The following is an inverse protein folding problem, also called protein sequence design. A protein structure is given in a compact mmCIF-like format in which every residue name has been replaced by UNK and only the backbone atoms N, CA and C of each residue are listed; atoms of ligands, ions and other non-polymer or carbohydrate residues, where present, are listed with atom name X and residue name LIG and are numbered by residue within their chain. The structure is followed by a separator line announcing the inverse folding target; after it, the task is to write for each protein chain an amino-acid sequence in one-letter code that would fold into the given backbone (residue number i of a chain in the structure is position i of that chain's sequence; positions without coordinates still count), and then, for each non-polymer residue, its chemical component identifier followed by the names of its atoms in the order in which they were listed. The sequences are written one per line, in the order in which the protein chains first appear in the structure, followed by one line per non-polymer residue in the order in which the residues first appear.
data_IF_606920787062
#
_entry.id   IF_606920787062
#
_cell.length_a   1.000
_cell.length_b   1.000
_cell.length_c   1.000
_cell.angle_alpha   90.00
_cell.angle_beta   90.00
_cell.angle_gamma   90.00
#
_symmetry.space_group_name_H-M   'P 1'
#
loop_
_entity.id
_entity.type
_entity.pdbx_description
1 polymer ?
#
# COMPACT_ATOMS: atom_id res chain seq x y z
N UNK A 1 -3.30 7.23 -3.67
CA UNK A 1 -3.17 8.06 -2.82
C UNK A 1 -1.95 8.65 -2.35
N UNK A 2 -0.41 7.62 -1.89
CA UNK A 2 1.00 7.78 -2.14
C UNK A 2 1.13 8.57 -3.13
N UNK A 3 1.42 8.27 -4.12
CA UNK A 3 1.69 9.48 -5.19
C UNK A 3 1.55 10.75 -5.72
N UNK A 4 -0.04 11.09 -5.21
CA UNK A 4 -1.07 12.51 -5.32
C UNK A 4 -0.71 13.15 -4.08
N UNK A 5 -0.23 12.90 -2.69
CA UNK A 5 0.47 13.66 -2.20
C UNK A 5 1.96 14.17 -2.46
N UNK A 6 2.55 12.71 -2.62
CA UNK A 6 4.02 12.99 -3.21
C UNK A 6 4.15 13.66 -4.43
N UNK A 7 3.42 13.72 -5.49
CA UNK A 7 3.47 14.63 -6.53
C UNK A 7 2.98 16.13 -6.24
N UNK A 8 2.36 16.18 -5.19
CA UNK A 8 2.52 17.51 -4.78
C UNK A 8 3.40 17.93 -4.11
N UNK A 9 4.28 16.96 -3.40
CA UNK A 9 5.18 17.48 -2.41
C UNK A 9 6.77 17.83 -3.58
N UNK A 10 6.29 16.63 -4.75
CA UNK A 10 7.99 16.20 -5.06
C UNK A 10 8.36 16.61 -6.37
N UNK A 11 7.07 17.68 -6.86
CA UNK A 11 6.78 18.56 -7.80
C UNK A 11 8.00 20.16 -7.86
N UNK A 12 8.67 19.61 -7.03
CA UNK A 12 9.62 21.20 -6.52
C UNK A 12 11.23 20.68 -7.58
N UNK A 13 11.16 21.29 -8.63
CA UNK A 13 11.91 22.46 -9.15
C UNK A 13 12.36 22.98 -10.57
N UNK A 14 11.83 24.39 -10.74
CA UNK A 14 12.54 24.72 -11.94
C UNK A 14 11.05 25.04 -13.14
N UNK A 15 9.83 24.27 -12.67
CA UNK A 15 8.66 25.63 -13.40
C UNK A 15 7.54 25.99 -12.40
N UNK A 16 7.37 27.45 -12.74
CA UNK A 16 6.34 27.52 -12.03
C UNK A 16 5.13 27.21 -12.45
N UNK A 17 4.59 25.65 -12.73
CA UNK A 17 3.17 25.84 -13.13
C UNK A 17 1.99 25.55 -11.86
N UNK A 18 1.58 26.34 -12.69
CA UNK A 18 0.05 26.88 -11.66
C UNK A 18 -0.95 25.55 -11.53
N UNK A 19 -1.14 25.83 -9.72
CA UNK A 19 -1.73 24.94 -9.17
C UNK A 19 -3.21 24.08 -9.91
N UNK A 20 -3.64 24.98 -10.68
CA UNK A 20 -5.01 24.63 -11.53
C UNK A 20 -4.98 23.53 -12.61
N UNK A 21 -3.31 24.18 -13.22
CA UNK A 21 -3.51 23.06 -14.16
C UNK A 21 -2.50 22.19 -14.17
N UNK A 22 -2.21 21.23 -13.06
CA UNK A 22 -1.63 19.96 -12.05
C UNK A 22 -3.30 19.66 -12.15
N UNK A 23 -4.14 19.93 -11.21
CA UNK A 23 -5.56 19.33 -11.13
C UNK A 23 -6.67 18.98 -12.19
N UNK A 24 -6.64 20.27 -13.22
CA UNK A 24 -7.21 20.13 -14.18
C UNK A 24 -7.18 19.27 -15.56
N UNK A 25 -5.85 18.49 -15.66
CA UNK A 25 -5.21 18.03 -16.91
C UNK A 25 -4.95 16.64 -16.73
N UNK A 26 -5.57 16.01 -15.17
CA UNK A 26 -5.19 14.40 -15.37
C UNK A 26 -6.03 14.03 -13.75
N UNK A 27 -6.87 14.39 -13.43
CA UNK A 27 -7.68 13.99 -12.37
C UNK A 27 -7.87 12.14 -12.36
N UNK A 28 -7.86 11.67 -13.29
CA UNK A 28 -8.39 10.17 -13.22
C UNK A 28 -6.95 9.31 -13.37
N UNK A 29 -6.39 9.70 -13.94
CA UNK A 29 -4.81 8.70 -14.13
C UNK A 29 -4.32 8.52 -12.14
N UNK A 30 -4.41 9.75 -11.64
CA UNK A 30 -4.35 9.73 -9.80
C UNK A 30 -5.42 8.28 -9.13
N UNK A 31 -6.15 8.36 -10.28
CA UNK A 31 -7.31 7.20 -9.30
C UNK A 31 -7.45 5.67 -9.36
N UNK A 32 -6.78 5.32 -10.72
CA UNK A 32 -6.19 4.06 -10.20
C UNK A 32 -5.39 3.78 -9.17
N UNK A 33 -4.67 4.75 -8.57
CA UNK A 33 -3.55 4.38 -7.65
C UNK A 33 -4.08 4.45 -6.34
N UNK A 34 -5.86 4.87 -6.10
CA UNK A 34 -6.40 5.37 -5.14
C UNK A 34 -7.03 3.97 -4.70
N UNK A 35 -7.32 2.68 -4.95
CA UNK A 35 -7.87 2.01 -4.64
C UNK A 35 -6.76 1.09 -4.07
N UNK A 36 -7.17 0.34 -2.61
CA UNK A 36 -7.08 -0.68 -2.04
C UNK A 36 -5.72 -0.26 -0.96
N UNK A 37 -5.82 0.09 0.02
CA UNK A 37 -5.26 0.07 1.63
C UNK A 37 -4.36 -1.36 1.13
N UNK A 38 -2.99 -0.98 1.39
CA UNK A 38 -1.89 -2.23 1.93
C UNK A 38 -2.04 -3.07 0.79
N UNK A 39 -2.15 -3.61 -0.33
CA UNK A 39 -1.47 -4.18 -1.08
C UNK A 39 -1.93 -4.11 -2.98
N UNK A 40 -2.64 -3.73 -3.04
CA UNK A 40 -3.42 -4.06 -4.57
C UNK A 40 -2.59 -2.60 -5.26
N UNK A 41 -1.47 -2.24 -4.62
CA UNK A 41 -0.98 -0.97 -5.17
C UNK A 41 0.51 -0.97 -5.78
N UNK A 42 1.09 -2.68 -6.21
CA UNK A 42 2.01 -2.48 -6.88
C UNK A 42 1.71 -2.07 -8.66
N UNK A 43 0.87 -2.29 -8.97
CA UNK A 43 0.28 -1.46 -10.30
C UNK A 43 1.13 -0.66 -10.98
N UNK A 44 1.67 0.33 -10.11
CA UNK A 44 2.09 1.24 -10.57
C UNK A 44 3.79 2.03 -9.88
N UNK A 45 4.52 0.99 -9.96
CA UNK A 45 5.83 1.35 -9.53
C UNK A 45 6.42 1.61 -11.07
N UNK A 46 5.87 3.18 -11.62
CA UNK A 46 7.04 3.67 -12.28
C UNK A 46 7.68 3.93 -12.00
N UNK A 47 8.98 4.25 -12.28
CA UNK A 47 10.23 4.49 -12.10
C UNK A 47 10.02 5.66 -11.36
N UNK A 48 10.61 5.79 -10.31
CA UNK A 48 10.87 7.00 -9.21
C UNK A 48 11.10 8.08 -10.69
N UNK A 49 9.66 9.01 -10.46
CA UNK A 49 9.66 10.09 -11.79
C UNK A 49 10.54 11.14 -11.67
N UNK A 50 11.46 10.73 -12.68
CA UNK A 50 12.16 11.51 -13.08
C UNK A 50 11.47 12.94 -13.44
N UNK A 51 11.73 14.32 -12.58
CA UNK A 51 11.59 15.22 -12.58
C UNK A 51 11.26 16.14 -13.74
N UNK A 52 12.05 15.86 -14.98
CA UNK A 52 11.99 16.06 -16.32
C UNK A 52 11.13 16.03 -17.56
N UNK A 53 10.47 14.58 -17.00
CA UNK A 53 9.22 13.93 -17.97
C UNK A 53 7.97 14.71 -18.49
N UNK A 54 7.48 15.78 -17.88
CA UNK A 54 6.45 16.67 -18.53
C UNK A 54 6.72 17.69 -19.06
N UNK A 55 6.93 17.35 -20.58
CA UNK A 55 6.82 18.17 -21.75
C UNK A 55 5.38 19.01 -21.89
N UNK A 56 5.47 20.55 -21.89
CA UNK A 56 4.42 21.21 -21.83
C UNK A 56 3.71 20.79 -23.14
N UNK A 57 2.27 20.03 -23.06
CA UNK A 57 1.78 19.78 -24.22
C UNK A 57 0.82 21.44 -24.32
N UNK A 58 1.08 21.60 -25.30
CA UNK A 58 0.55 22.97 -25.73
C UNK A 58 -0.87 22.85 -26.12
N UNK A 59 -1.45 23.62 -25.74
CA UNK A 59 -2.94 23.72 -25.40
C UNK A 59 -3.71 24.24 -26.99
N UNK A 60 -3.78 23.32 -27.74
CA UNK A 60 -4.65 23.42 -28.96
C UNK A 60 -5.34 22.25 -28.52
N UNK A 61 -6.88 22.99 -28.29
CA UNK A 61 -8.24 22.53 -28.65
C UNK A 61 -8.20 21.61 -29.63
N UNK A 62 -7.93 20.28 -29.67
CA UNK A 62 -7.81 18.98 -30.68
C UNK A 62 -9.39 18.09 -30.54
N UNK A 63 -10.27 18.08 -31.36
CA UNK A 63 -11.58 17.02 -30.62
C UNK A 63 -10.53 15.95 -30.49
N UNK A 64 -9.74 15.50 -29.68
CA UNK A 64 -8.94 14.15 -29.26
C UNK A 64 -10.14 13.01 -28.98
N UNK A 65 -10.14 12.38 -30.23
CA UNK A 65 -10.84 11.03 -29.92
C UNK A 65 -10.93 10.25 -28.66
N UNK A 66 -11.92 10.03 -27.96
CA UNK A 66 -11.76 9.13 -26.42
C UNK A 66 -10.92 7.68 -26.92
N UNK A 67 -9.96 7.61 -25.61
CA UNK A 67 -9.04 6.93 -26.27
C UNK A 67 -9.56 5.32 -26.52
N UNK A 68 -9.39 4.35 -26.81
CA UNK A 68 -9.45 2.66 -26.97
C UNK A 68 -9.83 2.30 -25.95
N UNK A 69 -10.29 1.15 -25.59
CA UNK A 69 -10.63 0.78 -24.51
C UNK A 69 -9.28 0.21 -23.43
N UNK A 70 -8.60 -0.29 -24.72
CA UNK A 70 -7.87 -1.25 -24.11
C UNK A 70 -6.16 0.24 -23.94
N UNK A 71 -6.57 1.30 -23.82
CA UNK A 71 -5.58 2.56 -23.45
C UNK A 71 -5.93 3.10 -21.96
N UNK A 72 -7.67 3.19 -21.72
CA UNK A 72 -7.91 3.55 -20.90
C UNK A 72 -7.25 2.72 -19.39
N UNK A 73 -7.15 3.73 -18.61
CA UNK A 73 -6.62 2.96 -17.30
C UNK A 73 -8.04 2.72 -15.80
N UNK A 74 -9.15 2.92 -16.80
CA UNK A 74 -10.73 2.48 -16.64
C UNK A 74 -11.20 2.07 -17.54
N UNK A 75 -11.94 0.61 -17.49
CA UNK A 75 -12.91 0.42 -18.84
C UNK A 75 -13.60 1.08 -18.90
N UNK A 76 -14.64 1.46 -17.80
CA UNK A 76 -15.86 2.67 -18.20
C UNK A 76 -15.89 3.64 -17.10
N UNK A 77 -15.23 4.14 -15.94
CA UNK A 77 -15.51 5.08 -14.98
C UNK A 77 -15.14 6.16 -15.70
N UNK A 78 -13.63 6.28 -16.40
CA UNK A 78 -12.66 7.50 -16.54
C UNK A 78 -13.81 8.22 -18.18
N UNK A 79 -14.10 7.05 -18.89
CA UNK A 79 -15.15 7.86 -20.46
C UNK A 79 -16.43 8.24 -19.69
N UNK A 80 -16.67 7.72 -18.66
CA UNK A 80 -18.19 8.25 -18.26
C UNK A 80 -18.12 9.44 -17.43
N UNK A 81 -16.89 9.44 -17.06
CA UNK A 81 -17.01 10.95 -16.02
C UNK A 81 -16.16 12.49 -16.67
N UNK A 82 -15.48 11.96 -18.38
CA UNK A 82 -14.58 12.72 -19.18
C UNK A 82 -16.28 12.72 -19.83
N UNK A 83 -16.90 12.36 -19.97
CA UNK A 83 -18.58 12.38 -20.85
C UNK A 83 -19.38 13.72 -19.91
N UNK A 84 -19.53 12.92 -18.87
CA UNK A 84 -21.11 13.71 -18.06
C UNK A 84 -20.41 14.14 -17.08
N UNK A 85 -19.42 14.40 -16.59
CA UNK A 85 -18.98 15.27 -15.14
C UNK A 85 -17.02 15.79 -15.50
N UNK A 86 -16.74 16.33 -16.78
CA UNK A 86 -15.29 16.58 -16.97
C UNK A 86 -14.98 17.89 -15.75
N UNK A 87 -15.74 18.51 -15.09
CA UNK A 87 -15.11 19.29 -14.58
C UNK A 87 -15.41 19.33 -13.20
N UNK A 88 -16.51 18.24 -13.12
CA UNK A 88 -16.83 17.99 -11.49
C UNK A 88 -15.94 18.38 -10.37
N UNK A 89 -14.41 17.78 -10.27
CA UNK A 89 -13.56 17.56 -9.60
C UNK A 89 -14.08 15.82 -8.80
N UNK A 90 -15.05 15.52 -9.62
CA UNK A 90 -15.14 14.04 -8.95
C UNK A 90 -14.88 12.85 -9.65
N UNK A 91 -13.82 12.13 -8.51
CA UNK A 91 -12.95 11.14 -9.21
C UNK A 91 -13.14 9.74 -8.91
N UNK A 92 -14.73 8.77 -8.89
CA UNK A 92 -15.02 8.20 -8.72
C UNK A 92 -13.81 6.78 -9.10
N UNK A 93 -13.73 5.80 -8.53
CA UNK A 93 -12.99 4.19 -8.82
C UNK A 93 -13.53 2.85 -8.51
N UNK A 94 -13.89 2.05 -9.41
CA UNK A 94 -14.09 0.72 -8.80
C UNK A 94 -13.18 -0.34 -9.63
N UNK A 95 -12.49 -1.26 -8.29
CA UNK A 95 -11.46 -2.16 -8.53
C UNK A 95 -11.91 -3.04 -8.01
N UNK A 96 -11.48 -4.77 -9.10
CA UNK A 96 -12.16 -5.65 -8.63
C UNK A 96 -10.41 -6.89 -8.66
N UNK A 97 -10.19 -6.91 -7.58
CA UNK A 97 -8.94 -8.51 -7.68
C UNK A 97 -9.13 -9.13 -6.86
N UNK A 98 -9.05 -10.41 -7.83
CA UNK A 98 -9.61 -12.28 -7.85
C UNK A 98 -7.87 -12.46 -7.88
N UNK A 99 -7.87 -13.36 -7.00
CA UNK A 99 -6.81 -14.37 -7.07
C UNK A 99 -7.26 -15.85 -6.56
N UNK A 100 -6.14 -16.77 -7.15
CA UNK A 100 -6.22 -18.24 -6.82
C UNK A 100 -4.99 -18.88 -6.35
N UNK A 101 -5.12 -19.60 -5.73
CA UNK A 101 -3.67 -20.11 -5.23
C UNK A 101 -4.20 -21.59 -4.08
N UNK A 102 -2.45 -22.13 -4.64
CA UNK A 102 -2.72 -23.50 -4.27
C UNK A 102 -1.44 -24.11 -3.72
N UNK A 103 -1.40 -24.40 -2.23
CA UNK A 103 -0.48 -25.06 -1.65
C UNK A 103 0.01 -26.58 -2.25
N UNK A 104 1.07 -26.33 -2.51
CA UNK A 104 1.41 -27.50 -3.22
C UNK A 104 2.96 -28.72 -2.54
N UNK A 105 2.75 -28.04 -1.88
CA UNK A 105 3.77 -28.71 -1.05
C UNK A 105 3.50 -30.19 -0.53
N UNK A 106 2.27 -31.12 -0.50
CA UNK A 106 2.10 -31.88 -0.10
C UNK A 106 1.40 -32.84 -0.88
N UNK A 107 1.87 -32.72 -2.37
CA UNK A 107 1.66 -33.65 -3.55
C UNK A 107 0.06 -33.45 -4.37
N UNK A 108 -0.46 -34.68 -4.62
CA UNK A 108 -1.64 -34.47 -5.07
C UNK A 108 -2.50 -34.23 -4.53
N UNK A 109 -3.22 -33.86 -3.45
CA UNK A 109 -3.61 -33.36 -1.77
C UNK A 109 -3.58 -31.48 -2.40
N UNK A 110 -3.29 -30.69 -3.47
CA UNK A 110 -3.69 -30.00 -3.49
C UNK A 110 -4.61 -28.81 -2.61
N UNK A 111 -4.16 -27.95 -1.92
CA UNK A 111 -5.48 -27.17 -0.87
C UNK A 111 -5.21 -26.10 -1.62
N UNK A 112 -6.67 -25.32 -2.11
CA UNK A 112 -6.85 -24.20 -3.27
C UNK A 112 -7.78 -23.99 -2.11
N UNK A 113 -7.40 -21.88 -3.12
CA UNK A 113 -8.08 -20.87 -2.12
C UNK A 113 -8.68 -20.26 -3.19
N UNK A 114 -10.22 -19.14 -4.10
CA UNK A 114 -10.35 -18.31 -4.39
C UNK A 114 -10.59 -17.49 -3.86
N UNK A 115 -10.05 -16.08 -3.50
CA UNK A 115 -10.81 -14.97 -2.96
C UNK A 115 -10.66 -13.62 -4.30
N UNK A 116 -11.27 -12.84 -3.63
CA UNK A 116 -11.45 -11.79 -4.36
C UNK A 116 -12.02 -10.46 -3.47
N UNK A 117 -11.60 -9.05 -4.06
CA UNK A 117 -11.86 -8.00 -2.96
C UNK A 117 -11.93 -7.11 -3.76
N UNK A 118 -13.26 -6.54 -4.55
CA UNK A 118 -14.09 -5.08 -4.55
C UNK A 118 -13.67 -4.10 -3.80
N UNK A 119 -13.12 -2.64 -4.69
CA UNK A 119 -12.77 -1.86 -3.99
C UNK A 119 -13.58 -0.36 -4.80
N UNK A 120 -14.63 0.32 -4.03
CA UNK A 120 -14.84 1.52 -4.44
C UNK A 120 -15.05 2.74 -3.60
N UNK A 121 -14.80 3.62 -4.60
CA UNK A 121 -14.81 4.58 -3.88
C UNK A 121 -14.84 5.66 -4.43
N UNK A 122 -14.12 6.96 -4.03
CA UNK A 122 -14.60 8.43 -4.84
C UNK A 122 -13.74 9.31 -3.91
N UNK A 123 -13.02 10.32 -4.70
CA UNK A 123 -12.33 11.85 -4.36
C UNK A 123 -13.58 12.26 -4.80
N UNK A 124 -13.44 13.64 -3.91
CA UNK A 124 -14.39 14.80 -4.39
C UNK A 124 -13.63 16.24 -4.17
N UNK A 125 -12.65 16.47 -5.31
CA UNK A 125 -12.16 17.96 -5.12
C UNK A 125 -13.48 19.21 -4.87
N UNK A 126 -13.08 19.94 -3.62
CA UNK A 126 -14.59 20.68 -2.96
C UNK A 126 -14.03 22.12 -4.08
N UNK A 127 -12.68 22.13 -4.13
CA UNK A 127 -12.65 23.92 -5.02
C UNK A 127 -13.36 23.58 -6.67
N UNK A 128 -13.87 22.39 -7.25
CA UNK A 128 -14.48 22.35 -8.37
C UNK A 128 -16.07 22.42 -8.09
N UNK A 129 -16.32 22.15 -6.67
CA UNK A 129 -18.05 22.04 -6.50
C UNK A 129 -18.58 23.51 -6.05
N UNK A 130 -17.69 24.59 -6.41
CA UNK A 130 -18.06 26.12 -6.27
C UNK A 130 -17.00 26.50 -4.62
N UNK A 131 -16.27 26.02 -4.63
CA UNK A 131 -15.59 26.08 -3.46
C UNK A 131 -14.37 27.38 -4.09
N UNK A 132 -13.62 27.86 -3.11
CA UNK A 132 -12.64 28.92 -3.88
C UNK A 132 -11.15 27.48 -3.87
N UNK A 133 -10.38 28.17 -4.53
CA UNK A 133 -8.89 27.45 -4.40
C UNK A 133 -8.31 26.99 -3.06
N UNK A 134 -8.12 25.94 -2.66
CA UNK A 134 -7.77 25.60 -1.95
C UNK A 134 -8.60 25.07 -0.63
N UNK A 135 -9.86 24.73 -0.97
CA UNK A 135 -10.64 23.89 -0.42
C UNK A 135 -10.64 22.64 0.31
N UNK A 136 -9.72 21.76 -0.65
CA UNK A 136 -9.00 20.70 0.07
C UNK A 136 -9.92 19.66 -0.93
N UNK A 137 -10.27 18.44 -0.74
CA UNK A 137 -10.78 17.48 -0.72
C UNK A 137 -11.42 16.13 0.24
N UNK A 138 -12.27 15.75 -0.35
CA UNK A 138 -12.97 14.39 0.23
C UNK A 138 -12.32 13.34 -0.49
N UNK A 139 -12.40 12.45 0.38
CA UNK A 139 -12.03 10.64 -0.04
C UNK A 139 -13.06 9.50 1.08
N UNK A 140 -13.66 8.83 -0.13
CA UNK A 140 -14.39 7.84 0.32
C UNK A 140 -14.09 6.36 0.06
N UNK A 141 -13.65 5.22 0.56
CA UNK A 141 -14.03 4.15 0.17
C UNK A 141 -14.19 2.70 0.85
N UNK A 142 -14.69 1.97 0.12
CA UNK A 142 -15.19 0.72 0.98
C UNK A 142 -14.97 -0.54 -0.28
N UNK A 143 -14.56 -1.54 0.48
CA UNK A 143 -14.74 -3.03 -0.12
C UNK A 143 -15.76 -4.00 0.45
N UNK A 144 -15.37 -5.24 -0.67
CA UNK A 144 -16.23 -6.08 -0.14
C UNK A 144 -15.40 -7.56 -0.75
N UNK A 145 -14.97 -8.40 0.31
CA UNK A 145 -14.11 -8.98 0.20
C UNK A 145 -14.88 -10.37 0.14
N UNK A 146 -14.51 -11.73 -0.44
CA UNK A 146 -15.11 -12.90 -0.53
C UNK A 146 -14.35 -13.42 -0.88
N UNK A 147 -14.30 -14.97 0.31
CA UNK A 147 -13.34 -16.18 0.08
C UNK A 147 -13.61 -17.23 -0.35
N UNK A 148 -13.39 -18.34 -0.66
CA UNK A 148 -13.83 -19.51 -0.49
C UNK A 148 -12.86 -20.81 0.39
N UNK A 149 -13.74 -21.77 1.13
CA UNK A 149 -12.43 -22.66 1.63
C UNK A 149 -12.28 -22.30 3.17
N UNK A 150 -13.21 -21.09 3.81
CA UNK A 150 -12.77 -20.30 4.78
C UNK A 150 -11.60 -19.44 5.09
N UNK A 151 -10.82 -19.44 3.89
CA UNK A 151 -9.56 -18.62 4.04
C UNK A 151 -8.14 -19.31 4.32
N UNK A 152 -8.09 -20.42 4.16
CA UNK A 152 -7.26 -21.56 4.42
C UNK A 152 -6.57 -22.00 3.57
N UNK A 153 -5.03 -22.32 2.92
CA UNK A 153 -4.35 -23.06 2.31
C UNK A 153 -4.07 -24.46 2.67
N UNK A 154 -4.81 -25.38 3.48
CA UNK A 154 -5.14 -26.28 4.30
C UNK A 154 -4.04 -26.04 5.36
N UNK A 155 -3.89 -25.13 6.27
CA UNK A 155 -3.49 -24.87 7.57
C UNK A 155 -2.18 -24.31 7.68
N UNK A 156 -2.05 -23.87 6.43
CA UNK A 156 -0.43 -23.08 6.51
C UNK A 156 -0.40 -21.60 7.37
N UNK A 157 0.37 -21.80 8.46
CA UNK A 157 -0.03 -20.86 9.38
C UNK A 157 1.68 -20.17 9.40
N UNK A 158 1.75 -18.61 9.37
CA UNK A 158 2.74 -18.21 9.46
C UNK A 158 2.89 -16.94 10.20
N UNK A 159 3.94 -16.93 11.11
CA UNK A 159 4.04 -14.94 11.58
C UNK A 159 4.14 -14.14 11.19
N UNK A 160 4.96 -14.60 10.03
CA UNK A 160 5.40 -13.32 9.00
C UNK A 160 3.70 -12.58 8.33
N UNK A 161 2.77 -13.59 8.42
CA UNK A 161 1.94 -13.00 7.82
C UNK A 161 1.42 -13.68 6.71
N UNK A 162 0.44 -13.21 5.48
CA UNK A 162 -0.39 -14.29 4.56
C UNK A 162 -0.10 -14.34 3.13
N UNK A 163 0.36 -15.38 2.72
CA UNK A 163 0.78 -15.44 1.04
C UNK A 163 0.09 -14.60 0.27
N UNK A 164 -1.18 -13.88 0.50
CA UNK A 164 -1.50 -12.42 0.21
C UNK A 164 -1.97 -11.45 1.06
N UNK A 165 -1.94 -10.21 0.27
CA UNK A 165 -2.17 -8.48 1.01
C UNK A 165 -3.10 -8.48 1.05
N UNK A 166 -4.29 -9.24 0.53
CA UNK A 166 -6.04 -8.53 0.25
C UNK A 166 -6.28 -9.50 1.19
N UNK A 167 -6.26 -10.73 1.44
CA UNK A 167 -6.67 -11.41 2.28
C UNK A 167 -7.60 -11.27 3.91
N UNK A 168 -8.41 -11.38 3.80
CA UNK A 168 -9.41 -10.70 4.95
C UNK A 168 -10.31 -11.78 5.48
N UNK A 169 -11.68 -11.16 6.66
CA UNK A 169 -12.62 -12.21 6.66
C UNK A 169 -13.94 -11.97 5.95
N UNK A 170 -14.41 -12.84 5.24
CA UNK A 170 -15.52 -12.33 4.65
C UNK A 170 -16.39 -11.12 4.98
N UNK A 171 -15.95 -9.65 3.95
CA UNK A 171 -16.79 -8.58 5.09
C UNK A 171 -16.90 -8.13 4.10
N UNK A 172 -17.85 -7.08 4.04
CA UNK A 172 -18.60 -5.37 3.03
C UNK A 172 -18.05 -4.67 4.28
N UNK A 173 -17.30 -3.38 4.11
CA UNK A 173 -16.88 -2.72 4.85
C UNK A 173 -16.96 -1.08 4.32
N UNK A 174 -17.04 -0.22 4.82
CA UNK A 174 -16.57 1.44 4.84
C UNK A 174 -14.91 1.20 5.47
N UNK A 175 -14.49 1.53 4.01
CA UNK A 175 -12.55 1.43 4.75
C UNK A 175 -12.02 2.81 5.10
N UNK A 176 -12.11 3.97 4.30
CA UNK A 176 -11.43 5.45 5.02
C UNK A 176 -12.99 6.14 4.27
N UNK A 177 -12.82 7.18 5.16
CA UNK A 177 -13.63 8.68 5.06
C UNK A 177 -12.70 9.60 5.63
N UNK A 178 -12.31 10.42 4.87
CA UNK A 178 -11.43 11.62 5.43
C UNK A 178 -11.58 13.01 4.45
N UNK A 179 -11.11 14.14 4.62
CA UNK A 179 -10.86 15.26 4.43
C UNK A 179 -9.36 15.38 4.34
N UNK A 180 -8.65 15.77 3.17
CA UNK A 180 -7.29 16.24 2.64
C UNK A 180 -7.29 17.89 2.49
N UNK A 181 -6.39 18.28 3.13
CA UNK A 181 -5.76 19.74 1.97
C UNK A 181 -4.34 19.80 2.31
N UNK A 182 -4.07 20.34 1.42
CA UNK A 182 -2.44 20.92 1.25
C UNK A 182 -1.84 22.47 0.91
N UNK A 183 -1.46 22.74 1.49
CA UNK A 183 -0.48 23.91 1.84
C UNK A 183 1.01 24.30 1.36
N UNK A 184 1.07 24.92 -0.19
CA UNK A 184 2.40 25.37 -0.05
C UNK A 184 3.03 26.75 0.85
N UNK A 185 4.18 26.91 1.42
CA UNK A 185 4.56 27.64 1.89
C UNK A 185 5.92 27.64 1.41
N UNK A 186 6.41 29.41 1.72
CA UNK A 186 8.10 29.23 1.56
C UNK A 186 9.29 28.63 2.19
N UNK A 187 8.16 27.99 3.20
CA UNK A 187 9.63 26.79 3.89
C UNK A 187 8.86 25.32 3.34
N UNK A 188 8.78 24.85 2.45
CA UNK A 188 7.95 23.70 2.08
C UNK A 188 6.47 23.71 2.14
N UNK A 189 6.02 22.20 1.92
CA UNK A 189 4.76 22.11 1.82
C UNK A 189 4.34 20.81 2.83
N UNK A 190 2.78 21.96 3.19
CA UNK A 190 2.54 21.35 4.61
C UNK A 190 0.63 20.25 3.97
N UNK A 191 1.12 19.35 4.14
CA UNK A 191 -0.35 18.42 4.12
C UNK A 191 -0.92 17.93 5.55
N UNK A 192 -2.66 17.53 5.44
CA UNK A 192 -2.89 16.49 6.32
C UNK A 192 -4.16 15.64 5.99
N UNK A 193 -4.30 14.89 6.22
CA UNK A 193 -5.82 14.24 6.02
C UNK A 193 -6.59 13.91 7.66
N UNK A 194 -7.50 14.08 7.91
CA UNK A 194 -8.70 13.57 8.81
C UNK A 194 -9.17 12.78 8.96
N UNK A 195 -9.54 12.14 9.42
CA UNK A 195 -10.98 10.93 9.25
C UNK A 195 -10.94 9.60 9.88
N UNK A 196 -11.40 8.60 9.03
CA UNK A 196 -11.20 7.19 9.23
C UNK A 196 -10.27 6.82 8.28
N UNK A 197 -9.00 6.53 8.67
CA UNK A 197 -7.39 6.55 8.43
C UNK A 197 -6.83 5.11 8.78
N UNK A 198 -6.02 4.72 7.41
CA UNK A 198 -5.33 3.72 7.63
C UNK A 198 -3.55 3.83 7.86
N UNK A 199 -3.18 3.14 8.92
CA UNK A 199 -1.72 4.21 8.65
C UNK A 199 -0.60 3.38 8.06
N UNK A 200 -1.29 2.17 7.47
CA UNK A 200 -0.24 1.14 6.28
C UNK A 200 -0.02 1.93 4.83
N UNK A 201 -1.21 2.77 5.10
CA UNK A 201 -1.43 3.72 3.50
C UNK A 201 -0.09 4.79 3.31
N UNK A 202 0.46 5.32 5.19
CA UNK A 202 1.51 6.86 4.44
C UNK A 202 2.43 6.41 5.88
N UNK A 203 2.65 4.83 6.01
CA UNK A 203 3.72 4.53 6.97
C UNK A 203 4.71 3.27 6.05
N UNK A 204 5.55 2.98 6.61
CA UNK A 204 6.50 1.73 5.87
C UNK A 204 6.58 1.45 4.73
N UNK A 205 5.90 1.91 3.55
CA UNK A 205 5.69 1.42 2.09
C UNK A 205 6.80 2.07 1.67
N UNK A 206 7.58 1.08 0.64
CA UNK A 206 8.62 1.64 -0.32
C UNK A 206 8.06 1.35 -1.68
N UNK A 207 8.52 1.61 -2.66
CA UNK A 207 8.43 1.77 -3.96
C UNK A 207 8.46 0.58 -4.94
N UNK A 208 9.49 0.22 -4.23
CA UNK A 208 10.31 -1.41 -4.77
C UNK A 208 9.42 -2.69 -4.05
N UNK A 209 8.94 -2.26 -2.65
CA UNK A 209 8.33 -3.61 -1.89
C UNK A 209 6.83 -3.93 -2.41
N UNK A 210 6.00 -2.82 -3.34
CA UNK A 210 4.71 -2.88 -3.39
C UNK A 210 4.29 -3.11 -4.79
N UNK A 211 5.64 -4.06 -5.30
CA UNK A 211 4.62 -5.23 -6.47
C UNK A 211 4.44 -6.59 -5.97
N UNK A 212 4.81 -7.09 -4.58
CA UNK A 212 5.26 -8.43 -4.01
C UNK A 212 3.20 -8.50 -3.42
N UNK A 213 3.11 -9.87 -3.30
CA UNK A 213 1.63 -10.13 -2.61
C UNK A 213 1.40 -10.63 -1.11
N UNK A 214 2.72 -11.09 -0.93
CA UNK A 214 2.81 -11.85 0.80
C UNK A 214 2.62 -10.46 1.45
N UNK A 215 1.66 -10.41 2.81
CA UNK A 215 1.58 -9.77 2.82
C UNK A 215 2.94 -8.79 4.07
N UNK A 216 3.31 -9.25 4.15
CA UNK A 216 4.84 -9.20 5.09
C UNK A 216 5.48 -7.93 4.48
N UNK A 217 5.38 -8.47 3.01
CA UNK A 217 6.18 -7.04 2.00
C UNK A 217 5.43 -6.12 1.93
N UNK A 218 4.22 -5.64 2.44
CA UNK A 218 3.64 -4.66 2.54
C UNK A 218 3.82 -3.97 3.77
N UNK A 219 2.75 -4.42 4.62
CA UNK A 219 3.16 -3.58 6.23
C UNK A 219 4.39 -4.18 7.08
N UNK A 220 5.20 -4.15 7.29
CA UNK A 220 6.25 -4.63 8.45
C UNK A 220 5.75 -5.38 9.66
N UNK A 221 5.65 -6.51 9.17
CA UNK A 221 5.16 -7.54 10.75
C UNK A 221 5.53 -7.40 11.90
N UNK A 222 6.17 -6.65 12.34
CA UNK A 222 6.88 -6.67 14.10
C UNK A 222 6.30 -5.36 14.27
N UNK A 223 6.54 -3.98 13.41
CA UNK A 223 5.93 -2.74 13.25
C UNK A 223 4.54 -2.46 13.13
N UNK A 224 4.01 -3.80 12.73
CA UNK A 224 2.21 -3.38 12.51
C UNK A 224 1.91 -4.49 12.85
N UNK A 225 1.42 -5.31 14.15
CA UNK A 225 1.15 -6.40 14.19
C UNK A 225 -0.16 -6.31 13.52
N UNK A 226 -0.93 -7.13 13.18
CA UNK A 226 -2.59 -6.90 12.78
C UNK A 226 -2.87 -7.63 13.66
N UNK A 227 -4.11 -6.20 13.38
CA UNK A 227 -5.06 -6.24 14.63
C UNK A 227 -5.24 -4.93 15.78
N UNK A 228 -3.57 -4.89 15.86
CA UNK A 228 -2.92 -3.46 16.96
C UNK A 228 -3.23 -2.35 16.58
N UNK A 229 -2.67 -1.94 14.93
CA UNK A 229 -2.99 -0.37 15.02
C UNK A 229 -3.86 -0.37 13.66
N UNK A 230 -4.31 1.09 13.44
CA UNK A 230 -5.40 0.78 11.95
C UNK A 230 -4.52 0.48 10.93
N UNK A 231 -4.68 -0.06 10.16
CA UNK A 231 -4.10 -0.38 9.06
C UNK A 231 -5.34 -1.64 7.93
N UNK A 232 -5.13 -2.25 6.67
CA UNK A 232 -5.90 -2.73 6.11
C UNK A 232 -5.96 -4.42 7.19
N UNK A 233 -7.23 -4.33 7.10
CA UNK A 233 -8.56 -4.44 6.87
C UNK A 233 -9.73 -3.15 7.79
N UNK A 234 -8.82 -2.48 8.64
CA UNK A 234 -9.52 -1.15 9.69
C UNK A 234 -9.11 -0.34 10.01
N UNK A 235 -9.85 0.27 9.34
CA UNK A 235 -9.28 1.69 9.76
C UNK A 235 -10.04 2.39 10.57
N UNK A 236 -9.23 3.42 11.26
CA UNK A 236 -9.74 4.01 12.37
C UNK A 236 -9.52 5.55 12.45
N UNK A 237 -10.39 6.22 13.07
CA UNK A 237 -10.24 7.84 13.57
C UNK A 237 -9.25 8.22 13.78
N UNK A 238 -8.57 9.37 12.91
CA UNK A 238 -6.92 9.37 12.75
C UNK A 238 -6.51 10.76 12.28
N UNK A 239 -5.93 11.20 12.81
CA UNK A 239 -4.99 12.79 12.15
C UNK A 239 -3.72 11.85 11.54
N UNK A 240 -3.34 12.38 10.11
CA UNK A 240 -2.01 12.65 9.60
C UNK A 240 -1.34 13.60 8.78
N UNK A 241 -0.48 14.28 9.30
CA UNK A 241 0.34 15.39 8.94
C UNK A 241 1.48 15.01 8.05
N UNK A 242 1.64 15.34 7.26
CA UNK A 242 2.93 15.59 5.90
C UNK A 242 3.39 16.63 5.82
N UNK A 243 4.91 16.79 6.19
CA UNK A 243 5.63 17.48 5.57
C UNK A 243 6.72 17.70 4.82
N UNK A 244 6.79 18.31 3.52
CA UNK A 244 8.69 17.88 3.02
C UNK A 244 8.85 19.51 2.20
N UNK A 245 9.87 19.52 2.28
CA UNK A 245 10.90 20.30 1.87
C UNK A 245 12.31 19.81 1.32
N UNK A 246 12.91 20.58 0.09
CA UNK A 246 13.48 20.09 -1.16
C UNK A 246 13.31 18.06 -1.08
N UNK A 247 14.65 17.72 -0.38
CA UNK A 247 14.74 16.22 -0.29
C UNK A 247 14.21 15.74 0.55
N UNK A 248 13.52 16.23 1.83
CA UNK A 248 12.99 15.49 3.15
C UNK A 248 11.72 15.60 3.37
N UNK A 249 10.78 14.75 3.88
CA UNK A 249 9.52 14.49 4.15
C UNK A 249 9.48 13.71 5.55
N UNK A 250 8.80 14.57 6.29
CA UNK A 250 8.27 13.99 7.54
C UNK A 250 6.88 13.57 7.47
N UNK A 251 6.33 12.46 7.69
CA UNK A 251 5.18 11.98 8.35
C UNK A 251 4.68 11.99 10.00
N UNK A 252 3.90 12.56 10.02
CA UNK A 252 3.46 12.01 11.88
C UNK A 252 2.20 11.57 11.73
N UNK A 253 1.59 10.69 12.25
CA UNK A 253 -0.04 10.25 12.54
C UNK A 253 -0.38 10.16 13.84
N UNK A 254 -1.77 10.35 14.26
CA UNK A 254 -2.02 9.59 15.51
C UNK A 254 -3.44 9.11 15.02
N UNK A 255 -3.94 8.21 15.52
CA UNK A 255 -4.99 7.15 15.57
C UNK A 255 -5.53 6.90 17.22
N UNK A 256 -6.90 6.63 16.67
CA UNK A 256 -7.58 6.15 18.18
C UNK A 256 -6.73 4.29 17.99
N UNK A 257 -6.31 3.97 19.20
CA UNK A 257 -5.53 2.80 19.31
C UNK A 257 -6.57 1.48 19.44
N UNK A 258 -7.67 1.93 19.33
CA UNK A 258 -8.68 0.91 19.75
C UNK A 258 -9.50 0.81 18.36
N UNK A 259 -8.93 -0.62 17.66
CA UNK A 259 -8.98 -1.10 16.38
C UNK A 259 -10.70 -1.48 16.18
N UNK A 260 -11.36 -1.68 17.27
CA UNK A 260 -12.18 -2.62 17.34
C UNK A 260 -12.81 -4.16 18.07
N UNK A 261 -13.54 -4.48 19.00
CA UNK A 261 -12.76 -6.00 19.18
C UNK A 261 -13.41 -6.91 18.48
N UNK A 262 -14.24 -6.53 17.41
CA UNK A 262 -15.17 -7.44 16.41
C UNK A 262 -15.59 -6.98 14.99
N UNK A 263 -14.06 -7.56 14.34
CA UNK A 263 -14.32 -6.55 12.98
C UNK A 263 -15.38 -7.33 12.28
N UNK A 264 -15.98 -8.53 12.41
CA UNK A 264 -16.64 -8.92 11.82
C UNK A 264 -18.15 -8.44 11.36
N UNK A 265 -18.23 -7.79 12.43
CA UNK A 265 -19.96 -7.29 13.47
C UNK A 265 -19.68 -5.40 13.05
N UNK A 266 -18.56 -4.79 12.74
CA UNK A 266 -18.14 -3.55 12.20
C UNK A 266 -18.33 -3.33 10.81
N UNK A 267 -18.95 -3.27 10.33
CA UNK A 267 -19.11 -2.85 8.93
C UNK A 267 -18.53 -0.88 8.42
N UNK A 268 -17.24 -1.13 9.15
CA UNK A 268 -16.69 -0.06 9.28
C UNK A 268 -17.07 1.50 10.20
N UNK A 269 -17.70 0.87 10.94
CA UNK A 269 -18.58 2.43 11.92
C UNK A 269 -18.49 2.09 13.09
N UNK A 270 -17.22 1.40 13.59
CA UNK A 270 -17.50 1.46 15.52
C UNK A 270 -16.64 2.18 15.75
N UNK A 271 -17.05 3.44 16.61
CA UNK A 271 -16.51 4.45 17.22
C UNK A 271 -16.63 4.25 18.57
N UNK A 272 -17.00 2.86 19.23
CA UNK A 272 -16.69 2.80 20.69
C UNK A 272 -15.80 3.03 21.15
N UNK A 273 -15.48 3.03 22.29
CA UNK A 273 -14.33 3.54 23.03
C UNK A 273 -13.25 4.41 22.72
N UNK A 274 -13.49 5.50 21.36
CA UNK A 274 -12.96 6.22 20.85
C UNK A 274 -12.05 6.94 22.02
N UNK A 275 -10.44 6.96 21.61
CA UNK A 275 -9.63 7.36 21.76
C UNK A 275 -9.21 6.92 23.61
N UNK A 276 -9.38 6.14 24.12
CA UNK A 276 -9.04 5.31 25.69
C UNK A 276 -7.78 4.95 25.03
N UNK A 277 -7.40 4.40 23.99
CA UNK A 277 -5.94 4.08 23.70
C UNK A 277 -5.36 5.31 22.30
N UNK A 278 -4.57 5.27 22.16
CA UNK A 278 -3.55 5.86 21.21
C UNK A 278 -2.70 5.37 20.36
N UNK A 279 -2.57 5.43 19.31
CA UNK A 279 -1.92 5.26 18.19
C UNK A 279 -0.95 6.37 17.75
N UNK A 280 0.38 6.16 17.80
CA UNK A 280 1.04 7.37 17.68
C UNK A 280 2.16 7.06 15.93
N UNK A 281 2.30 7.44 14.91
CA UNK A 281 3.24 7.10 14.30
C UNK A 281 3.97 8.04 13.57
N UNK A 282 5.05 8.09 13.74
CA UNK A 282 5.93 9.04 12.52
C UNK A 282 6.97 8.25 11.75
N UNK A 283 7.21 9.09 10.46
CA UNK A 283 8.34 8.75 9.22
C UNK A 283 8.77 9.40 9.12
N UNK A 284 10.15 9.71 8.94
CA UNK A 284 11.61 10.63 8.11
C UNK A 284 11.77 9.98 7.44
N UNK A 285 11.29 10.68 5.93
CA UNK A 285 12.23 10.26 4.81
C UNK A 285 13.30 11.11 3.82
N UNK A 286 14.07 10.83 3.11
CA UNK A 286 15.14 11.45 2.88
C UNK A 286 15.18 10.67 1.09
N UNK A 287 14.96 11.80 0.12
CA UNK A 287 15.46 11.23 -1.42
C UNK A 287 17.12 11.79 -1.54
N UNK A 288 17.48 10.96 -1.94
CA UNK A 288 19.06 11.13 -2.99
C UNK A 288 19.30 10.81 -4.16
N UNK A 289 19.96 11.31 -4.58
CA UNK A 289 20.97 10.70 -6.03
C UNK A 289 22.37 9.94 -5.76
N UNK A 290 22.33 9.33 -5.94
CA UNK A 290 24.03 8.23 -6.19
C UNK A 290 24.65 8.01 -7.46
N UNK A 291 24.98 8.92 -8.20
CA UNK A 291 26.12 8.18 -9.13
C UNK A 291 25.20 8.45 -10.62
N UNK A 292 23.98 9.26 -10.30
CA UNK A 292 22.67 9.56 -11.53
C UNK A 292 21.48 8.44 -11.24
N UNK A 293 21.98 7.62 -9.66
CA UNK A 293 20.95 6.84 -10.28
C UNK A 293 19.85 7.41 -8.38
N UNK A 294 18.47 6.94 -8.81
CA UNK A 294 17.72 8.01 -7.63
C UNK A 294 17.20 6.70 -6.56
N UNK A 295 17.41 7.02 -4.91
CA UNK A 295 17.62 6.45 -3.81
C UNK A 295 16.41 6.93 -2.69
N UNK A 296 16.21 6.50 -1.67
CA UNK A 296 15.40 6.87 -0.78
C UNK A 296 15.69 6.00 0.25
N UNK A 297 15.80 6.76 1.60
CA UNK A 297 15.60 6.23 2.99
C UNK A 297 14.63 6.72 3.78
N UNK A 298 14.11 5.93 4.66
CA UNK A 298 12.84 5.91 5.77
C UNK A 298 13.70 5.30 6.40
N UNK A 299 13.27 6.33 8.17
CA UNK A 299 13.20 6.09 9.42
C UNK A 299 11.95 6.25 9.93
N UNK A 300 11.74 5.26 10.91
CA UNK A 300 9.61 5.70 11.47
C UNK A 300 9.72 4.47 12.45
N UNK A 301 9.02 4.73 13.04
CA UNK A 301 8.39 3.76 14.18
C UNK A 301 7.32 4.51 14.70
N UNK A 302 6.52 3.37 15.49
CA UNK A 302 5.38 4.08 16.20
C UNK A 302 5.51 3.60 17.84
N UNK A 303 3.94 4.23 18.23
CA UNK A 303 4.23 3.88 19.41
C UNK A 303 2.23 3.76 19.91
N UNK A 304 1.78 2.30 20.43
CA UNK A 304 0.42 2.51 21.03
C UNK A 304 0.29 2.56 22.63
N UNK A 305 -0.22 3.27 23.77
CA UNK A 305 -0.49 3.30 24.66
C UNK A 305 -0.84 2.58 25.51
N UNK A 306 -1.75 1.14 24.77
CA UNK A 306 -2.24 -0.04 25.39
C UNK A 306 -2.84 -0.99 25.05
N UNK A 307 -1.99 -1.63 24.15
CA UNK A 307 -2.29 -2.80 23.40
C UNK A 307 -3.14 -3.99 23.85
N UNK A 308 -3.72 -4.25 25.36
CA UNK A 308 -3.93 -5.19 26.57
C UNK A 308 -5.47 -4.64 26.28
N UNK A 309 -6.03 -3.36 25.56
CA UNK A 309 -7.43 -3.28 25.18
C UNK A 309 -7.80 -3.47 24.26
N UNK A 310 -6.92 -3.65 23.39
CA UNK A 310 -7.33 -4.00 21.74
C UNK A 310 -7.41 -5.56 21.68
N UNK A 311 -8.31 -6.15 22.03
CA UNK A 311 -8.87 -7.74 21.84
C UNK A 311 -7.51 -8.61 21.38
N UNK A 312 -6.44 -8.33 22.65
CA UNK A 312 -5.28 -9.49 22.18
C UNK A 312 -5.08 -10.24 23.52
N UNK A 313 -5.92 -10.75 23.15
CA UNK A 313 -5.85 -12.42 24.46
C UNK A 313 -4.40 -12.64 24.89
N UNK A 314 -3.57 -12.01 24.68
CA UNK A 314 -1.81 -12.72 24.28
C UNK A 314 -1.17 -11.41 25.25
N UNK A 315 -1.23 -10.42 25.48
CA UNK A 315 -0.45 -8.90 25.54
C UNK A 315 -0.64 -8.82 27.17
N UNK A 316 0.33 -9.01 27.89
CA UNK A 316 0.07 -8.78 29.46
C UNK A 316 1.21 -7.22 29.77
N UNK A 317 0.97 -6.49 28.26
CA UNK A 317 2.05 -4.84 28.21
C UNK A 317 1.53 -3.93 28.30
N UNK A 318 1.67 -2.70 29.15
CA UNK A 318 1.01 -1.32 29.18
C UNK A 318 1.34 -0.67 28.05
N UNK A 319 2.19 -1.20 26.87
CA UNK A 319 2.68 0.00 25.57
C UNK A 319 3.21 -1.22 25.13
N UNK A 320 3.56 -0.58 23.58
CA UNK A 320 4.08 -0.95 22.46
C UNK A 320 4.70 0.13 21.47
N UNK A 321 5.96 -0.29 21.50
CA UNK A 321 6.42 0.82 20.10
C UNK A 321 7.69 -0.31 19.87
N UNK A 322 7.95 0.04 18.32
CA UNK A 322 8.75 -0.48 17.41
C UNK A 322 9.37 0.79 16.61
N UNK A 323 10.59 0.08 15.63
CA UNK A 323 10.92 1.03 14.73
C UNK A 323 11.40 0.17 13.51
N UNK A 324 11.75 1.24 12.42
CA UNK A 324 11.90 0.45 11.18
C UNK A 324 12.87 1.73 10.38
N UNK A 325 13.70 1.02 9.57
CA UNK A 325 14.44 1.59 8.29
C UNK A 325 13.79 0.87 7.28
N UNK A 326 13.53 1.63 6.56
CA UNK A 326 14.01 1.20 5.04
C UNK A 326 15.16 1.97 3.21
N UNK A 327 15.17 1.08 3.03
CA UNK A 327 16.57 2.00 1.87
C UNK A 327 15.84 1.29 0.31
N UNK A 328 15.32 2.11 -0.38
CA UNK A 328 15.67 1.87 -2.20
C UNK A 328 16.46 2.75 -2.96
N UNK A 329 16.85 1.90 -3.68
CA UNK A 329 17.58 2.52 -4.67
C UNK A 329 17.58 2.03 -6.15
N UNK A 330 17.52 2.75 -7.09
CA UNK A 330 17.87 2.29 -8.67
C UNK A 330 19.06 1.78 -8.94
N UNK A 331 19.07 0.77 -9.72
CA UNK A 331 20.76 -0.11 -9.65
C UNK A 331 21.01 0.34 -11.19
N UNK A 332 19.94 0.21 -11.96
CA UNK A 332 20.89 0.20 -13.65
C UNK A 332 19.41 1.55 -13.88
N UNK A 333 19.91 1.96 -14.84
CA UNK A 333 18.86 2.97 -15.57
C UNK A 333 18.95 2.68 -16.94
N UNK A 334 17.34 3.04 -17.59
CA UNK A 334 17.69 3.13 -19.35
C UNK A 334 18.24 4.23 -19.84
N UNK A 335 17.87 4.24 -20.77
CA UNK A 335 18.35 4.89 -22.02
C UNK A 335 17.75 6.56 -21.71
N UNK A 336 16.41 6.71 -21.13
CA UNK A 336 15.41 7.98 -20.83
C UNK A 336 15.96 8.19 -19.02
N UNK A 337 16.14 7.34 -18.82
CA UNK A 337 16.98 7.78 -17.18
C UNK A 337 15.46 7.39 -16.05
N UNK A 338 15.21 6.08 -16.44
CA UNK A 338 14.04 5.19 -15.93
C UNK A 338 14.36 4.31 -15.25
N UNK A 339 14.55 4.06 -14.00
CA UNK A 339 15.47 2.68 -13.51
C UNK A 339 14.64 1.25 -14.08
N UNK A 340 15.80 0.49 -14.85
CA UNK A 340 15.52 -0.71 -15.51
C UNK A 340 15.62 -1.43 -14.30
N UNK A 341 16.27 -1.91 -13.08
CA UNK A 341 16.68 -2.54 -12.18
C UNK A 341 16.61 -1.52 -10.46
N UNK A 342 15.93 -1.70 -10.08
CA UNK A 342 15.82 -1.52 -8.39
C UNK A 342 16.03 -2.62 -7.44
N UNK A 343 16.40 -1.92 -6.40
CA UNK A 343 16.61 -2.96 -5.10
C UNK A 343 15.84 -2.22 -3.63
N UNK A 344 15.41 -3.22 -2.95
CA UNK A 344 15.01 -2.25 -0.98
C UNK A 344 15.63 -3.48 0.03
N UNK A 345 15.65 -3.04 0.62
CA UNK A 345 15.90 -3.50 1.99
C UNK A 345 15.06 -2.77 3.25
N UNK A 346 14.57 -3.43 4.26
CA UNK A 346 13.88 -3.02 5.34
C UNK A 346 13.97 -3.61 6.33
N UNK A 347 13.88 -3.33 7.64
CA UNK A 347 14.43 -3.71 9.40
C UNK A 347 13.12 -3.28 10.08
N UNK A 348 12.60 -3.87 10.89
CA UNK A 348 11.49 -3.94 11.91
C UNK A 348 12.43 -4.24 12.88
N UNK A 349 12.08 -3.43 14.05
CA UNK A 349 12.11 -4.17 15.85
C UNK A 349 11.31 -3.66 16.34
N UNK A 350 10.91 -4.54 17.48
CA UNK A 350 9.82 -4.39 18.15
C UNK A 350 10.88 -4.66 19.38
N UNK A 351 11.36 -3.60 20.35
CA UNK A 351 12.34 -4.47 21.86
C UNK A 351 11.34 -4.75 22.91
N UNK A 352 10.49 -4.60 23.07
CA UNK A 352 8.93 -5.44 24.34
C UNK A 352 9.11 -6.62 23.98
N UNK A 353 9.85 -7.42 24.35
CA UNK A 353 9.24 -9.16 24.51
C UNK A 353 7.87 -9.26 24.84
N UNK A 354 7.51 -8.44 26.13
CA UNK A 354 5.92 -8.33 26.74
C UNK A 354 4.68 -7.93 25.49
N UNK A 355 4.95 -7.22 24.73
CA UNK A 355 4.08 -6.80 23.79
C UNK A 355 4.09 -7.07 22.37
N UNK A 356 5.01 -8.38 21.96
CA UNK A 356 5.10 -7.87 20.77
C UNK A 356 5.66 -9.74 20.05
N UNK A 357 4.97 -10.65 19.66
CA UNK A 357 5.29 -11.94 19.05
C UNK A 357 6.47 -11.66 18.54
N UNK A 358 6.94 -10.79 18.02
CA UNK A 358 8.19 -10.90 17.03
C UNK A 358 8.95 -9.55 17.46
N UNK A 359 10.65 -10.20 17.34
CA UNK A 359 11.47 -8.86 18.12
C UNK A 359 11.86 -8.44 16.68
N UNK A 360 12.22 -8.98 15.77
CA UNK A 360 13.10 -8.77 14.92
C UNK A 360 12.67 -9.02 13.11
N UNK A 361 12.23 -8.50 11.91
CA UNK A 361 12.03 -8.34 10.96
C UNK A 361 13.20 -7.74 9.91
N UNK A 362 12.85 -8.63 8.90
CA UNK A 362 13.89 -8.01 7.49
C UNK A 362 13.41 -8.57 6.30
N UNK A 363 13.78 -7.51 5.58
CA UNK A 363 13.39 -8.10 4.00
C UNK A 363 14.29 -7.25 2.99
N UNK A 364 14.55 -8.00 1.63
CA UNK A 364 15.34 -7.70 0.79
C UNK A 364 14.43 -8.11 -0.30
N UNK A 365 14.32 -7.20 -1.80
CA UNK A 365 14.50 -7.65 -3.18
C UNK A 365 14.57 -6.94 -3.70
N UNK A 366 14.53 -7.42 -5.85
CA UNK A 366 15.32 -6.62 -6.75
C UNK A 366 14.14 -6.78 -7.40
N UNK A 367 13.59 -6.06 -8.17
CA UNK A 367 12.42 -5.33 -9.38
C UNK A 367 13.63 -5.22 -10.72
N UNK A 368 13.08 -6.12 -11.93
CA UNK A 368 13.37 -5.91 -12.94
C UNK A 368 12.20 -4.78 -13.54
N UNK A 369 12.06 -3.63 -13.94
CA UNK A 369 11.31 -3.06 -14.59
C UNK A 369 11.70 -3.62 -16.35
N UNK A 370 9.57 -3.61 -17.00
CA UNK A 370 10.58 -3.51 -18.64
C UNK A 370 11.16 -4.94 -19.33
N UNK A 371 10.98 -6.21 -18.21
CA UNK A 371 11.98 -7.42 -18.70
C UNK A 371 11.90 -7.92 -20.11
N UNK A 372 11.19 -7.74 -20.67
CA UNK A 372 10.40 -8.17 -22.24
C UNK A 372 10.40 -6.77 -23.02
N UNK A 373 10.90 -6.48 -24.37
CA UNK A 373 11.08 -5.39 -24.83
C UNK A 373 9.53 -5.27 -25.41
N UNK A 374 9.00 -4.03 -25.53
CA UNK A 374 7.51 -3.74 -26.28
C UNK A 374 6.92 -4.23 -25.01
N UNK A 375 6.97 -4.11 -23.75
CA UNK A 375 6.26 -4.19 -22.09
C UNK A 375 6.78 -3.32 -21.19
N UNK A 376 6.52 -2.25 -21.60
CA UNK A 376 7.13 -0.93 -20.28
C UNK A 376 7.03 -0.83 -19.31
N UNK A 377 5.56 -1.49 -19.14
CA UNK A 377 4.94 -1.68 -17.69
C UNK A 377 4.79 -2.86 -17.15
N UNK A 378 5.31 -3.67 -17.64
CA UNK A 378 6.23 -5.21 -16.51
C UNK A 378 6.74 -5.34 -15.56
N UNK A 379 6.66 -5.99 -14.49
CA UNK A 379 8.01 -5.82 -13.56
C UNK A 379 7.88 -7.75 -13.56
N UNK A 380 8.94 -7.99 -13.50
CA UNK A 380 9.27 -9.51 -12.78
C UNK A 380 10.29 -8.97 -11.46
N UNK A 381 10.01 -9.42 -10.58
CA UNK A 381 10.30 -9.02 -8.99
C UNK A 381 10.75 -10.44 -7.97
N UNK A 382 11.75 -10.58 -7.05
CA UNK A 382 11.99 -11.57 -6.31
C UNK A 382 12.56 -10.64 -4.82
N UNK A 383 11.82 -10.95 -3.64
CA UNK A 383 12.04 -11.20 -2.49
C UNK A 383 12.78 -11.93 -1.97
N UNK A 384 13.10 -11.54 -0.66
CA UNK A 384 13.18 -12.43 0.69
C UNK A 384 12.75 -11.96 2.09
N UNK A 385 11.99 -12.59 2.92
CA UNK A 385 11.96 -11.78 4.13
C UNK A 385 12.20 -12.84 5.13
N UNK A 386 12.78 -12.63 6.21
CA UNK A 386 12.71 -13.22 7.56
C UNK A 386 12.18 -12.57 8.85
N UNK A 387 11.68 -13.71 9.83
CA UNK A 387 11.59 -12.82 11.02
C UNK A 387 12.01 -13.28 12.42
N UNK A 388 11.92 -13.15 13.14
CA UNK A 388 12.56 -13.44 14.45
C UNK A 388 11.62 -13.71 15.46
N UNK A 389 10.66 -14.61 15.86
CA UNK A 389 9.56 -14.82 16.88
C UNK A 389 10.18 -14.79 18.00
N UNK A 390 9.51 -14.22 19.02
CA UNK A 390 10.13 -14.20 20.41
C UNK A 390 9.92 -15.65 21.20
N UNK A 391 10.59 -15.68 22.35
CA UNK A 391 10.35 -16.71 22.97
C UNK A 391 9.27 -16.95 23.15
N UNK A 392 7.73 -16.42 23.68
CA UNK A 392 6.69 -16.70 24.19
C UNK A 392 6.39 -17.58 23.46
N UNK A 393 5.95 -16.59 21.78
CA UNK A 393 5.36 -17.30 20.88
C UNK A 393 6.36 -18.60 20.20
N UNK A 394 7.18 -19.00 20.50
CA UNK A 394 7.96 -19.87 19.92
C UNK A 394 7.00 -21.36 20.50
N UNK A 395 5.79 -21.30 21.12
CA UNK A 395 5.37 -22.60 21.67
C UNK A 395 4.29 -22.78 19.99
N UNK A 396 3.95 -21.68 19.74
CA UNK A 396 3.10 -21.72 18.31
C UNK A 396 4.29 -21.80 17.06
N UNK A 397 5.00 -20.96 17.15
CA UNK A 397 5.63 -20.75 15.78
C UNK A 397 7.21 -21.13 15.81
N UNK A 398 8.06 -21.11 14.59
CA UNK A 398 9.52 -21.48 14.61
C UNK A 398 10.22 -19.94 15.16
N UNK A 399 11.58 -20.40 16.01
CA UNK A 399 12.42 -19.59 15.90
C UNK A 399 12.52 -18.37 14.80
N UNK A 400 13.11 -18.67 13.84
CA UNK A 400 13.28 -17.60 12.54
C UNK A 400 11.70 -19.05 11.67
N UNK A 401 11.14 -17.94 11.14
CA UNK A 401 10.50 -18.22 9.53
C UNK A 401 10.88 -17.50 8.73
N UNK A 402 10.83 -17.85 7.45
CA UNK A 402 11.47 -16.67 6.19
C UNK A 402 10.28 -17.42 4.67
N UNK A 403 10.63 -16.32 4.19
CA UNK A 403 9.91 -16.02 2.66
C UNK A 403 10.54 -15.91 1.44
N UNK A 404 10.78 -16.71 0.23
CA UNK A 404 11.03 -15.79 -0.67
C UNK A 404 9.93 -16.06 -1.34
N UNK A 405 9.72 -15.12 -2.11
CA UNK A 405 8.45 -14.24 -3.18
C UNK A 405 8.85 -14.09 -4.50
N UNK A 406 8.51 -14.80 -5.75
CA UNK A 406 9.15 -14.58 -6.98
C UNK A 406 7.35 -13.98 -7.84
N UNK A 407 7.51 -13.05 -8.29
CA UNK A 407 6.18 -12.67 -8.84
C UNK A 407 6.51 -12.06 -10.14
N UNK A 408 5.87 -12.14 -11.40
CA UNK A 408 5.54 -11.17 -12.62
C UNK A 408 3.94 -11.03 -12.64
N UNK A 409 4.27 -9.35 -12.50
CA UNK A 409 3.04 -8.24 -12.97
C UNK A 409 3.06 -8.12 -14.47
N UNK A 410 2.30 -8.41 -15.28
CA UNK A 410 2.22 -8.59 -16.68
C UNK A 410 0.78 -7.62 -16.94
N UNK A 411 1.57 -6.36 -16.98
CA UNK A 411 0.25 -5.17 -17.62
C UNK A 411 -0.10 -5.54 -19.07
N UNK A 412 -1.60 -6.16 -19.16
CA UNK A 412 -2.25 -6.44 -20.22
C UNK A 412 -2.62 -5.15 -21.01
N UNK A 413 -3.27 -4.11 -20.02
CA UNK A 413 -3.80 -2.95 -20.73
C UNK A 413 -3.74 -1.85 -19.02
N UNK A 414 -4.03 -0.62 -19.48
CA UNK A 414 -3.74 -0.01 -18.30
C UNK A 414 -4.48 0.16 -17.00
N UNK A 415 -5.39 -0.97 -17.56
CA UNK A 415 -6.89 -0.92 -17.01
C UNK A 415 -7.01 -2.61 -16.33
N UNK A 416 -6.19 -3.51 -17.11
CA UNK A 416 -5.70 -4.83 -16.38
C UNK A 416 -4.84 -5.80 -16.28
N UNK A 417 -4.66 -6.14 -15.25
CA UNK A 417 -3.25 -6.86 -15.34
C UNK A 417 -2.95 -8.31 -14.55
N UNK A 418 -2.55 -9.15 -14.86
CA UNK A 418 -2.38 -10.90 -14.36
C UNK A 418 -1.06 -10.70 -13.99
N UNK A 419 -0.56 -11.35 -12.54
CA UNK A 419 0.47 -11.78 -12.21
C UNK A 419 0.44 -12.69 -11.08
N UNK A 420 1.09 -13.56 -11.49
CA UNK A 420 1.41 -14.93 -11.54
C UNK A 420 2.74 -14.98 -10.59
N UNK A 421 2.59 -15.42 -9.36
CA UNK A 421 3.21 -15.39 -8.37
C UNK A 421 3.68 -17.08 -7.53
N UNK A 422 4.74 -17.30 -6.61
CA UNK A 422 5.03 -18.15 -6.22
C UNK A 422 5.81 -17.89 -5.04
N UNK A 423 5.63 -18.32 -4.08
CA UNK A 423 5.96 -18.69 -2.51
C UNK A 423 6.52 -19.42 -1.64
N UNK A 424 8.20 -19.48 -1.65
CA UNK A 424 8.24 -20.61 -0.37
C UNK A 424 8.37 -20.38 1.29
N UNK A 425 7.36 -20.95 1.97
CA UNK A 425 8.07 -20.27 3.35
C UNK A 425 8.53 -21.52 4.04
N UNK A 426 9.52 -21.21 4.46
CA UNK A 426 10.32 -21.92 5.23
C UNK A 426 10.17 -22.20 7.03
N UNK A 427 10.17 -23.09 7.44
CA UNK A 427 9.63 -23.42 8.89
C UNK A 427 8.01 -22.67 9.30
N UNK A 428 7.28 -22.98 8.45
CA UNK A 428 6.03 -22.02 9.05
C UNK A 428 5.44 -23.21 9.60
N UNK A 429 4.21 -22.80 10.22
CA UNK A 429 3.25 -23.78 11.27
C UNK A 429 4.47 -24.84 12.52
N UNK A 430 5.31 -23.54 12.70
CA UNK A 430 5.81 -24.25 14.06
C UNK A 430 7.57 -25.10 13.40
N UNK A 431 7.32 -25.09 12.13
CA UNK A 431 8.40 -26.13 11.51
C UNK A 431 8.06 -27.51 11.46
N UNK A 432 6.97 -27.71 11.56
CA UNK A 432 6.78 -28.92 12.45
C UNK A 432 6.20 -29.34 10.67
N UNK A 433 6.11 -29.02 9.65
CA UNK A 433 5.43 -29.37 8.31
C UNK A 433 6.20 -28.65 7.21
N UNK A 434 7.67 -28.73 7.83
CA UNK A 434 8.61 -27.94 7.18
C UNK A 434 8.88 -27.14 5.91
N UNK A 435 9.04 -26.87 4.77
CA UNK A 435 8.60 -25.99 3.73
C UNK A 435 7.36 -26.16 3.13
N UNK A 436 6.60 -24.73 2.37
CA UNK A 436 5.31 -24.99 2.33
C UNK A 436 5.92 -24.07 0.78
N UNK A 437 4.93 -24.84 -0.57
CA UNK A 437 5.39 -24.27 -1.69
C UNK A 437 3.90 -23.53 -2.29
N UNK A 438 3.52 -22.23 -2.23
CA UNK A 438 2.07 -21.90 -2.74
C UNK A 438 2.57 -21.08 -3.99
N UNK A 439 2.07 -21.14 -4.88
CA UNK A 439 1.30 -21.13 -6.27
C UNK A 439 0.55 -20.21 -6.28
N UNK A 440 -0.06 -18.79 -7.10
CA UNK A 440 -0.91 -18.27 -7.25
C UNK A 440 -0.96 -17.35 -8.15
N UNK A 441 -2.13 -16.56 -8.72
CA UNK A 441 -2.09 -15.62 -9.83
C UNK A 441 -2.95 -14.65 -9.06
N UNK A 442 -3.17 -13.59 -9.49
CA UNK A 442 -3.52 -12.06 -8.82
C UNK A 442 -4.36 -11.69 -10.34
N UNK A 443 -5.34 -11.08 -10.63
CA UNK A 443 -5.84 -10.74 -11.91
C UNK A 443 -6.56 -9.06 -11.35
N UNK A 444 -6.18 -7.84 -11.75
CA UNK A 444 -6.62 -6.73 -11.28
C UNK A 444 -7.55 -6.06 -12.70
N UNK A 445 -8.96 -5.71 -12.38
CA UNK A 445 -9.63 -4.70 -13.39
C UNK A 445 -9.83 -3.38 -12.89
N UNK A 446 -9.61 -2.68 -13.24
CA UNK A 446 -9.95 -1.21 -12.94
C UNK A 446 -11.42 -1.10 -13.88
N UNK A 447 -12.61 -0.55 -13.30
CA UNK A 447 -13.62 -0.80 -14.12
C UNK A 447 -13.83 0.95 -14.74
#
# INVERSE_FOLDING_TARGET
MRRFLRAGFFANNKTKMNRSEIISKCPIAAFAALSIAGSAFAAESAPAANPQGLKSADAAASSEKCPAWNERESLFIQGAVEKYAPDSGFSPFVTWTGEAWADVSRGFNVHSLFDSLFTVGFEQDLSAVGGSEGWGRIGVSAFYYTQSNDGSLGGLDSSQGCFSNIVAGEMARVFEIYYANDFETKFGNIGFRIGQLAADEDFMGMDYSDVFLNSSLGAIPNVAPAQMFSQYNVATLGLVVYYSYENFDLTLGVYNGNVGADISSNNGFDYSNTFETIAFWYQLGYNYELGGLAGRVVFGGNYHSDPSKVNFDQIDAGSFYSFFVGVQQALVNDSEGNAMFGAFARFGIAPDSKSSDQNFYTDFGINWFAPIPGRDDDVFAVAFSIVENERAARADYAHYESTLEVTYRCQLTPAIAIQPDMQIFMNPNNGDTGTAYVVGARVEVNF
#
